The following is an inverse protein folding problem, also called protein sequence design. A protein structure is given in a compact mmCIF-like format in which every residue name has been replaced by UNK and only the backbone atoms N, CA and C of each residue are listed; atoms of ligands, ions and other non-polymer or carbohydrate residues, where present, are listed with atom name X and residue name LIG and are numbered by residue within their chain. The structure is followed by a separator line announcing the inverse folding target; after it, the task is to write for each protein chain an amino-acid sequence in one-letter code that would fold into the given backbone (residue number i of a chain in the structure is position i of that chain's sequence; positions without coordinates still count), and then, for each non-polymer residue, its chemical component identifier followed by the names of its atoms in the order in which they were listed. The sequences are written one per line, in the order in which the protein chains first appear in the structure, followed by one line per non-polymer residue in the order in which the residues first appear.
data_IF_740014931382
#
_entry.id   IF_740014931382
#
_cell.length_a   1.000
_cell.length_b   1.000
_cell.length_c   1.000
_cell.angle_alpha   90.00
_cell.angle_beta   90.00
_cell.angle_gamma   90.00
#
_symmetry.space_group_name_H-M   'P 1'
#
loop_
_entity.id
_entity.type
_entity.pdbx_description
1 polymer ?
#
# COMPACT_ATOMS: atom_id res chain seq x y z
N UNK A 1 15.85 19.92 9.97
CA UNK A 1 15.23 20.87 8.96
C UNK A 1 14.31 21.06 8.08
N UNK A 2 14.39 20.06 7.18
CA UNK A 2 13.21 19.58 5.82
C UNK A 2 12.16 19.02 6.42
N UNK A 3 12.93 17.52 7.33
CA UNK A 3 11.58 16.89 8.01
C UNK A 3 10.58 17.56 8.91
N UNK A 4 11.54 18.65 9.89
CA UNK A 4 10.62 19.13 10.81
C UNK A 4 9.49 20.43 10.52
N UNK A 5 9.97 20.96 9.55
CA UNK A 5 9.54 22.12 7.80
C UNK A 5 8.08 20.99 7.54
N UNK A 6 8.51 19.99 7.27
CA UNK A 6 7.57 19.01 6.57
C UNK A 6 5.93 18.73 7.72
N UNK A 7 6.72 18.42 8.62
CA UNK A 7 5.67 17.97 9.66
C UNK A 7 5.08 19.45 10.56
N UNK A 8 5.83 20.57 10.34
CA UNK A 8 4.98 21.37 10.94
C UNK A 8 3.46 22.20 10.20
N UNK A 9 4.61 21.91 8.34
CA UNK A 9 3.15 22.14 7.63
C UNK A 9 2.06 21.27 8.09
N UNK A 10 2.85 20.68 7.27
CA UNK A 10 1.28 18.88 7.96
C UNK A 10 0.63 19.16 8.97
N UNK A 11 1.12 19.95 9.99
CA UNK A 11 0.17 19.67 11.16
C UNK A 11 -0.68 21.14 11.33
N UNK A 12 -0.13 22.41 11.04
CA UNK A 12 -0.64 23.38 11.29
C UNK A 12 -1.13 24.08 10.01
N UNK A 13 -0.78 23.52 8.88
CA UNK A 13 -0.95 24.14 7.56
C UNK A 13 -1.84 23.72 6.44
N UNK A 14 -2.90 22.64 6.95
CA UNK A 14 -3.77 21.27 6.39
C UNK A 14 -3.83 21.93 4.58
N UNK A 15 -4.16 23.04 4.55
CA UNK A 15 -4.62 23.53 2.96
C UNK A 15 -3.18 23.43 2.11
N UNK A 16 -1.78 23.93 2.41
CA UNK A 16 -1.06 23.77 2.12
C UNK A 16 -0.58 21.94 1.30
N UNK A 17 -0.58 20.94 2.58
CA UNK A 17 -0.33 20.13 2.44
C UNK A 17 -1.02 19.48 1.66
N UNK A 18 -2.43 19.06 2.15
CA UNK A 18 -3.25 19.03 0.81
C UNK A 18 -2.84 19.04 -0.81
N UNK A 19 -2.33 20.40 -0.96
CA UNK A 19 -1.91 21.10 -2.13
C UNK A 19 -0.48 20.46 -3.00
N UNK A 20 0.19 19.90 -2.01
CA UNK A 20 1.43 19.20 -1.89
C UNK A 20 1.03 17.92 -2.78
N UNK A 21 -0.08 17.37 -1.14
CA UNK A 21 -0.58 16.19 -1.75
C UNK A 21 -0.98 15.82 -3.30
N UNK A 22 -1.92 16.85 -3.80
CA UNK A 22 -2.75 16.82 -4.98
C UNK A 22 -1.69 17.38 -5.93
N UNK A 23 -0.87 17.82 -5.95
CA UNK A 23 0.34 18.27 -6.71
C UNK A 23 0.96 16.82 -7.07
N UNK A 24 1.68 16.40 -6.30
CA UNK A 24 2.28 15.18 -6.15
C UNK A 24 1.23 14.10 -7.00
N UNK A 25 0.22 13.56 -6.85
CA UNK A 25 -0.78 13.00 -7.39
C UNK A 25 -0.81 13.24 -8.62
N UNK A 26 -1.02 14.48 -9.57
CA UNK A 26 -1.08 14.89 -10.47
C UNK A 26 0.20 14.96 -11.76
N UNK A 27 1.23 15.45 -10.61
CA UNK A 27 2.64 15.45 -11.48
C UNK A 27 3.04 13.38 -11.48
N UNK A 28 2.50 12.58 -10.70
CA UNK A 28 2.72 11.19 -10.55
C UNK A 28 1.77 10.58 -11.82
N UNK A 29 0.98 10.75 -11.83
CA UNK A 29 0.09 9.71 -13.15
C UNK A 29 0.67 10.25 -14.16
N UNK A 30 0.97 11.70 -14.29
CA UNK A 30 1.48 12.18 -15.87
C UNK A 30 2.74 11.74 -16.32
N UNK A 31 3.48 11.82 -15.11
CA UNK A 31 4.78 10.97 -15.47
C UNK A 31 4.84 9.24 -15.87
N UNK A 32 3.77 8.87 -14.82
CA UNK A 32 3.77 6.83 -14.59
C UNK A 32 2.09 6.43 -15.60
N UNK A 33 2.09 7.32 -16.48
CA UNK A 33 0.74 6.81 -17.02
C UNK A 33 0.81 5.76 -17.84
N UNK A 34 2.02 5.41 -18.69
CA UNK A 34 2.18 4.68 -19.46
C UNK A 34 1.65 2.82 -18.05
N UNK A 35 2.71 3.02 -16.99
CA UNK A 35 2.79 1.68 -16.28
C UNK A 35 0.99 1.87 -15.36
N UNK A 36 0.51 2.95 -15.23
CA UNK A 36 -0.35 3.20 -14.60
C UNK A 36 -1.66 2.10 -15.55
N UNK A 37 -1.57 2.88 -16.88
CA UNK A 37 -2.72 1.87 -17.67
C UNK A 37 -2.50 0.62 -17.58
N UNK A 38 -1.19 -0.50 -17.52
CA UNK A 38 -1.04 -1.65 -17.41
C UNK A 38 -1.58 -2.42 -16.09
N UNK A 39 -1.57 -1.59 -15.21
CA UNK A 39 -2.07 -2.27 -13.69
C UNK A 39 -3.09 -2.98 -14.04
N UNK A 40 -4.28 -3.25 -15.04
CA UNK A 40 -5.44 -3.89 -14.33
C UNK A 40 -4.78 -4.90 -14.43
N UNK A 41 -4.40 -5.11 -16.25
CA UNK A 41 -3.49 -6.83 -16.85
C UNK A 41 -2.85 -6.92 -15.95
N UNK A 42 -1.91 -6.55 -14.93
CA UNK A 42 -0.69 -6.95 -14.30
C UNK A 42 -1.52 -7.81 -13.19
N UNK A 43 -2.41 -7.32 -12.57
CA UNK A 43 -4.02 -7.64 -11.38
C UNK A 43 -4.21 -8.96 -11.72
N UNK A 44 -5.12 -8.94 -13.20
CA UNK A 44 -5.67 -10.04 -13.53
C UNK A 44 -4.75 -11.31 -14.32
N UNK A 45 -3.60 -10.85 -14.09
CA UNK A 45 -2.61 -12.21 -14.26
C UNK A 45 -2.22 -12.67 -13.14
N UNK A 46 -2.12 -12.30 -12.13
CA UNK A 46 -2.18 -12.95 -10.30
C UNK A 46 -4.38 -12.99 -9.79
N UNK A 47 -5.04 -12.70 -10.62
CA UNK A 47 -6.65 -13.28 -10.49
C UNK A 47 -6.13 -14.90 -10.80
N UNK A 48 -6.34 -15.83 -9.58
CA UNK A 48 -5.83 -17.17 -9.45
C UNK A 48 -7.54 -17.58 -9.06
N UNK A 49 -6.90 -18.31 -7.64
CA UNK A 49 -8.48 -18.56 -6.48
C UNK A 49 -9.32 -17.42 -5.82
N UNK A 50 -8.34 -16.16 -6.25
CA UNK A 50 -8.91 -14.92 -5.82
C UNK A 50 -8.76 -14.12 -6.87
N UNK A 51 -9.58 -12.92 -7.35
CA UNK A 51 -9.74 -11.85 -7.84
C UNK A 51 -8.97 -10.42 -6.99
N UNK A 52 -7.67 -10.37 -8.25
CA UNK A 52 -7.02 -8.99 -7.51
C UNK A 52 -7.27 -7.75 -8.39
N UNK A 53 -7.36 -7.06 -8.17
CA UNK A 53 -7.73 -5.96 -8.85
C UNK A 53 -7.26 -4.29 -8.30
N UNK A 54 -7.57 -3.08 -9.06
CA UNK A 54 -7.74 -2.21 -8.42
C UNK A 54 -9.36 -1.74 -7.73
N UNK A 55 -9.17 -1.08 -6.15
CA UNK A 55 -10.27 -0.55 -5.30
C UNK A 55 -10.88 0.28 -6.42
N UNK A 56 -12.34 0.75 -6.47
CA UNK A 56 -13.41 1.76 -6.80
C UNK A 56 -13.55 2.47 -5.51
N UNK A 57 -14.55 3.55 -6.18
CA UNK A 57 -14.89 4.21 -4.70
C UNK A 57 -16.61 3.52 -4.02
N UNK A 58 -17.11 2.54 -5.35
CA UNK A 58 -18.01 1.64 -4.94
C UNK A 58 -17.41 0.81 -3.95
N UNK A 59 -16.25 0.72 -3.70
CA UNK A 59 -15.95 -0.42 -2.87
C UNK A 59 -15.75 0.18 -1.21
N UNK A 60 -15.42 1.63 -1.30
CA UNK A 60 -15.55 2.06 0.12
C UNK A 60 -16.21 1.78 1.31
N UNK A 61 -17.64 1.68 1.42
CA UNK A 61 -18.37 0.84 2.50
C UNK A 61 -18.03 -0.96 2.80
N UNK A 62 -17.45 -1.49 1.69
CA UNK A 62 -17.35 -2.37 1.82
C UNK A 62 -15.97 -2.78 2.31
N UNK A 63 -14.79 -1.67 2.16
CA UNK A 63 -13.82 -1.87 2.67
C UNK A 63 -13.50 -1.28 3.83
N UNK A 64 -14.54 -0.02 4.35
CA UNK A 64 -14.67 0.48 5.64
C UNK A 64 -15.09 -0.46 6.82
N UNK A 65 -16.11 -1.41 6.48
CA UNK A 65 -16.55 -2.72 6.84
C UNK A 65 -15.51 -3.68 7.37
N UNK A 66 -14.86 -4.12 6.05
CA UNK A 66 -13.36 -4.75 5.90
C UNK A 66 -12.28 -4.58 7.44
N UNK A 67 -12.46 -3.14 7.19
CA UNK A 67 -11.29 -2.97 8.35
C UNK A 67 -12.07 -2.93 10.10
N UNK A 68 -13.15 -2.56 10.12
CA UNK A 68 -14.05 -2.47 11.41
C UNK A 68 -14.01 -4.37 11.37
N UNK A 69 -13.89 -5.05 10.83
CA UNK A 69 -14.18 -6.24 11.23
C UNK A 69 -12.43 -6.94 11.91
N UNK A 70 -11.70 -6.28 11.73
CA UNK A 70 -10.13 -6.59 11.99
C UNK A 70 -9.77 -6.36 13.54
N UNK A 71 -9.61 -7.47 14.26
CA UNK A 71 -9.02 -7.58 15.86
C UNK A 71 -8.16 -6.47 15.82
N UNK A 72 -7.99 -5.88 16.81
CA UNK A 72 -7.20 -5.00 17.10
C UNK A 72 -5.96 -5.01 17.12
N UNK A 73 -5.30 -6.01 17.16
CA UNK A 73 -4.22 -6.20 17.02
C UNK A 73 -3.22 -6.33 15.67
N UNK A 74 -4.59 -6.56 14.28
CA UNK A 74 -4.14 -6.00 13.29
C UNK A 74 -3.46 -4.76 12.84
N UNK A 75 -4.14 -4.11 13.98
CA UNK A 75 -3.55 -2.55 13.57
C UNK A 75 -2.57 -1.96 14.56
N UNK A 76 -1.81 -2.79 15.67
CA UNK A 76 -0.58 -2.72 15.94
C UNK A 76 0.74 -2.10 15.41
N UNK A 77 0.43 -2.69 14.01
CA UNK A 77 1.57 -2.58 13.22
C UNK A 77 0.73 -1.83 12.02
N UNK A 78 0.29 -1.66 11.89
CA UNK A 78 -0.71 -1.47 10.29
C UNK A 78 -1.77 -0.30 10.39
N UNK A 79 -1.75 1.15 10.76
CA UNK A 79 -2.45 2.10 10.95
C UNK A 79 -1.76 3.17 9.67
N UNK A 80 -1.73 2.88 8.34
CA UNK A 80 -1.47 4.06 7.43
C UNK A 80 -2.14 4.89 7.06
N UNK A 81 -3.67 5.11 7.43
CA UNK A 81 -4.37 6.61 7.01
C UNK A 81 -5.80 6.06 8.19
N UNK A 82 -6.71 6.79 8.13
CA UNK A 82 -8.03 6.41 8.62
C UNK A 82 -8.56 5.85 7.77
N UNK A 83 -9.51 4.53 8.56
CA UNK A 83 -10.51 3.55 7.96
C UNK A 83 -12.35 3.95 7.41
N UNK A 84 -12.35 4.82 7.93
CA UNK A 84 -13.64 5.58 7.57
C UNK A 84 -13.93 6.06 5.99
N UNK A 85 -15.84 5.38 5.67
CA UNK A 85 -15.80 5.58 4.40
C UNK A 85 -15.17 6.80 3.33
N UNK A 86 -15.38 8.17 4.14
CA UNK A 86 -15.18 9.36 3.64
C UNK A 86 -13.64 9.37 3.50
N UNK A 87 -12.53 8.66 4.34
CA UNK A 87 -11.28 8.56 4.13
C UNK A 87 -10.89 7.97 3.27
N UNK A 88 -11.55 6.75 3.09
CA UNK A 88 -11.11 5.59 2.24
C UNK A 88 -11.38 6.24 0.56
N UNK A 89 -12.69 6.83 0.09
CA UNK A 89 -13.12 7.07 -1.14
C UNK A 89 -11.76 8.67 -1.41
N UNK A 90 -11.29 9.15 -0.48
CA UNK A 90 -10.21 10.29 -0.80
C UNK A 90 -9.21 9.74 -1.05
N UNK A 91 -8.96 8.98 -0.77
CA UNK A 91 -7.50 7.98 -1.02
C UNK A 91 -7.46 7.22 -1.88
N UNK A 92 -8.42 5.99 -2.52
CA UNK A 92 -8.92 5.61 -3.60
C UNK A 92 -8.67 6.73 -4.84
N UNK A 93 -9.55 7.83 -4.74
CA UNK A 93 -9.27 9.15 -5.77
C UNK A 93 -7.62 9.50 -5.93
N UNK A 94 -7.03 9.17 -4.92
CA UNK A 94 -6.09 9.48 -5.21
C UNK A 94 -4.80 9.16 -5.98
N UNK A 95 -4.28 9.95 -7.08
CA UNK A 95 -3.92 8.72 -8.50
C UNK A 95 -2.38 8.01 -8.15
N UNK A 96 -1.67 8.78 -6.89
CA UNK A 96 -0.09 8.42 -6.31
C UNK A 96 -0.32 7.71 -4.91
N UNK A 97 -1.89 7.45 -4.67
CA UNK A 97 -2.41 6.10 -3.63
C UNK A 97 -2.92 5.03 -4.58
N UNK A 98 -2.43 4.14 -5.14
CA UNK A 98 -2.48 2.69 -5.99
C UNK A 98 -3.00 2.07 -4.96
N UNK A 99 -4.63 2.00 -4.70
CA UNK A 99 -5.16 0.95 -3.57
C UNK A 99 -5.77 -0.57 -4.55
N UNK A 100 -5.21 -1.57 -3.86
CA UNK A 100 -5.61 -2.56 -4.79
C UNK A 100 -6.87 -3.63 -3.37
N UNK A 101 -7.20 -4.42 -3.71
CA UNK A 101 -8.23 -5.23 -3.40
C UNK A 101 -7.87 -7.06 -3.71
N UNK A 102 -7.87 -7.73 -3.01
CA UNK A 102 -8.07 -9.24 -3.03
C UNK A 102 -9.61 -9.81 -2.63
N UNK A 103 -10.13 -10.30 -3.74
CA UNK A 103 -11.57 -10.69 -3.42
C UNK A 103 -11.64 -12.02 -3.64
N UNK A 104 -12.64 -12.69 -2.58
CA UNK A 104 -12.66 -14.05 -2.93
C UNK A 104 -14.33 -14.44 -2.98
N UNK A 105 -15.08 -14.49 -4.10
CA UNK A 105 -16.21 -14.09 -5.21
C UNK A 105 -16.48 -12.31 -4.51
N UNK A 106 -17.16 -12.06 -3.66
CA UNK A 106 -17.69 -10.80 -3.42
C UNK A 106 -17.23 -10.21 -2.07
N UNK A 107 -16.48 -10.91 -1.22
CA UNK A 107 -15.99 -10.83 -0.36
C UNK A 107 -14.40 -10.12 -0.09
N UNK A 108 -14.19 -8.97 -0.08
CA UNK A 108 -12.98 -8.80 0.29
C UNK A 108 -11.90 -9.60 1.76
N UNK A 109 -11.16 -10.16 1.11
CA UNK A 109 -9.87 -10.74 1.54
C UNK A 109 -8.81 -10.47 1.97
N UNK A 110 -8.77 -9.18 1.34
CA UNK A 110 -7.01 -8.62 1.72
C UNK A 110 -6.60 -7.16 1.01
N UNK A 111 -6.28 -6.43 1.77
CA UNK A 111 -6.53 -5.10 1.14
C UNK A 111 -4.71 -4.76 0.83
N UNK A 112 -4.20 -4.10 -0.17
CA UNK A 112 -2.69 -3.52 -0.21
C UNK A 112 -2.97 -2.05 -0.96
N UNK A 113 -1.91 -1.55 -0.99
CA UNK A 113 -1.22 -0.38 -1.46
C UNK A 113 0.01 0.17 -1.93
N UNK A 114 -0.06 1.08 -2.81
CA UNK A 114 1.45 1.41 -3.26
C UNK A 114 1.29 3.17 -3.10
N UNK A 115 1.69 4.00 -2.01
CA UNK A 115 1.68 5.36 -2.03
C UNK A 115 3.51 5.76 -2.54
N UNK A 116 2.81 6.21 -3.82
CA UNK A 116 3.65 6.69 -4.68
C UNK A 116 4.34 8.15 -4.58
N UNK A 117 4.99 8.45 -5.18
CA UNK A 117 5.69 10.11 -5.11
C UNK A 117 6.62 10.08 -6.48
N UNK A 118 5.53 11.21 -7.23
CA UNK A 118 6.47 11.41 -8.25
C UNK A 118 8.19 11.41 -8.43
N UNK A 119 9.01 11.31 -7.54
CA UNK A 119 10.64 11.24 -7.80
C UNK A 119 10.83 9.38 -7.69
N UNK A 120 9.75 8.54 -8.02
CA UNK A 120 10.25 7.62 -8.13
C UNK A 120 10.26 6.71 -6.92
N UNK A 121 9.78 6.94 -5.72
CA UNK A 121 9.70 6.41 -4.54
C UNK A 121 8.24 5.58 -4.28
N UNK A 122 8.03 4.67 -3.92
CA UNK A 122 6.85 3.81 -3.12
C UNK A 122 6.92 3.22 -2.13
N UNK A 123 5.52 3.54 -1.34
CA UNK A 123 5.79 2.68 0.03
C UNK A 123 4.42 1.35 -0.33
N UNK A 124 4.80 0.60 0.74
CA UNK A 124 3.69 -0.78 0.06
C UNK A 124 3.27 -0.85 1.67
N UNK A 125 1.88 -0.68 1.64
CA UNK A 125 1.13 -1.76 3.14
C UNK A 125 0.55 -2.51 2.55
N UNK A 126 -0.22 -3.63 3.68
CA UNK A 126 -0.84 -4.35 3.04
C UNK A 126 -1.32 -4.93 4.49
N UNK A 127 -3.19 -5.55 4.12
CA UNK A 127 -3.52 -6.14 5.84
C UNK A 127 -4.26 -7.57 4.94
N UNK A 128 -4.23 -8.69 5.49
CA UNK A 128 -4.92 -9.98 5.20
C UNK A 128 -6.28 -9.82 6.01
N UNK A 129 -7.46 -10.11 5.47
CA UNK A 129 -8.33 -10.91 6.62
C UNK A 129 -8.12 -11.72 7.72
N UNK A 130 -8.12 -11.55 9.11
CA UNK A 130 -7.68 -12.66 10.20
C UNK A 130 -8.62 -13.50 9.54
N UNK A 131 -9.68 -14.07 8.64
CA UNK A 131 -9.88 -15.15 8.84
C UNK A 131 -9.75 -15.94 7.69
N UNK A 132 -8.44 -15.23 6.91
CA UNK A 132 -8.56 -16.00 5.59
C UNK A 132 -7.09 -15.71 5.61
N UNK A 133 -6.13 -15.51 7.01
CA UNK A 133 -4.67 -15.65 7.01
C UNK A 133 -4.19 -17.65 6.77
N UNK A 134 -2.88 -17.12 6.23
CA UNK A 134 -2.13 -18.83 6.30
C UNK A 134 -2.58 -19.56 4.71
N UNK A 135 -3.69 -18.58 4.07
CA UNK A 135 -4.05 -19.05 2.91
C UNK A 135 -2.99 -18.25 1.57
N UNK A 136 -1.64 -17.92 2.13
CA UNK A 136 -0.92 -17.22 0.54
C UNK A 136 -0.92 -16.05 0.25
N UNK A 137 -2.40 -15.41 0.71
CA UNK A 137 -2.68 -14.32 0.48
C UNK A 137 -1.60 -12.95 0.78
N UNK A 138 -1.17 -13.14 1.43
CA UNK A 138 -0.15 -11.58 1.94
C UNK A 138 1.01 -11.92 0.27
N UNK A 139 1.45 -13.33 0.04
CA UNK A 139 2.51 -13.86 -0.80
C UNK A 139 2.20 -13.41 -2.33
N UNK A 140 0.58 -13.32 -2.26
CA UNK A 140 -0.53 -12.97 -3.81
C UNK A 140 -0.06 -11.14 -3.86
N UNK A 141 -0.45 -10.60 -2.76
CA UNK A 141 -0.34 -9.06 -2.69
C UNK A 141 1.14 -8.94 -2.85
N UNK A 142 1.88 -9.29 -2.37
CA UNK A 142 3.71 -8.86 -2.62
C UNK A 142 3.99 -9.43 -3.74
N UNK A 143 3.48 -10.21 -4.50
CA UNK A 143 3.94 -10.43 -6.27
C UNK A 143 3.41 -9.08 -6.86
N UNK A 144 2.12 -9.44 -6.87
CA UNK A 144 1.25 -8.44 -7.51
C UNK A 144 1.74 -6.84 -7.58
N UNK A 145 2.02 -6.70 -6.41
CA UNK A 145 2.85 -5.22 -5.51
C UNK A 145 3.92 -5.01 -6.42
N UNK A 146 5.00 -5.87 -6.44
CA UNK A 146 6.11 -6.05 -6.96
C UNK A 146 6.04 -6.00 -8.53
N UNK A 147 5.25 -6.51 -9.39
CA UNK A 147 5.12 -6.50 -10.80
C UNK A 147 4.50 -5.41 -10.96
N UNK A 148 3.60 -4.84 -10.35
CA UNK A 148 3.22 -3.06 -10.63
C UNK A 148 4.29 -1.97 -10.33
N UNK A 149 5.12 -2.17 -9.18
CA UNK A 149 6.36 -1.41 -8.87
C UNK A 149 7.31 -1.42 -10.35
N UNK A 150 7.23 -2.58 -10.72
CA UNK A 150 8.14 -2.90 -12.01
C UNK A 150 7.84 -2.16 -12.79
N UNK A 151 6.63 -2.03 -13.35
CA UNK A 151 6.13 -1.69 -14.72
C UNK A 151 5.70 0.13 -14.30
N UNK A 152 5.92 0.69 -13.41
CA UNK A 152 5.77 1.97 -12.62
C UNK A 152 6.88 2.18 -12.47
N UNK A 153 8.50 1.90 -13.23
CA UNK A 153 9.63 1.75 -12.81
C UNK A 153 9.83 2.40 -11.11
N UNK A 154 8.97 2.01 -10.47
CA UNK A 154 9.29 3.32 -9.04
C UNK A 154 10.22 2.01 -8.07
N UNK A 155 10.87 2.60 -6.55
CA UNK A 155 11.70 1.85 -5.54
C UNK A 155 10.66 1.75 -4.80
N UNK A 156 10.25 0.64 -4.28
CA UNK A 156 9.48 0.01 -3.42
C UNK A 156 9.83 0.02 -1.65
N UNK A 157 9.35 0.54 -0.70
CA UNK A 157 10.13 1.09 0.33
C UNK A 157 8.81 0.55 1.56
N UNK A 158 8.93 0.11 2.43
CA UNK A 158 8.24 -0.10 3.80
C UNK A 158 9.10 0.27 5.29
N UNK A 159 7.78 0.22 6.25
CA UNK A 159 8.68 0.00 7.48
C UNK A 159 7.88 -1.46 8.10
N UNK A 160 8.75 -1.92 8.89
CA UNK A 160 8.41 -2.92 9.54
C UNK A 160 8.62 -2.85 11.11
N UNK A 161 8.11 -3.67 12.14
CA UNK A 161 8.59 -3.76 13.19
C UNK A 161 9.30 -5.11 13.25
N UNK A 162 10.80 -5.29 13.86
CA UNK A 162 11.14 -6.49 14.18
C UNK A 162 10.29 -7.51 14.74
N UNK A 163 9.35 -7.08 15.48
CA UNK A 163 8.18 -7.85 16.25
C UNK A 163 7.62 -8.36 15.44
N UNK A 164 7.40 -8.21 14.31
CA UNK A 164 5.87 -8.67 13.16
C UNK A 164 7.26 -9.93 12.50
N UNK A 165 7.12 -10.51 12.73
CA UNK A 165 7.93 -11.88 12.03
C UNK A 165 7.18 -12.28 10.93
N UNK A 166 5.57 -12.27 10.93
CA UNK A 166 5.09 -12.76 9.57
C UNK A 166 4.87 -11.60 8.83
N UNK A 167 4.70 -10.83 9.07
CA UNK A 167 4.78 -9.71 7.80
C UNK A 167 6.19 -10.19 7.11
N UNK A 168 7.79 -10.16 8.25
CA UNK A 168 8.82 -10.00 7.46
C UNK A 168 9.15 -10.97 6.48
N UNK A 169 8.61 -12.06 6.98
CA UNK A 169 8.64 -13.75 6.70
C UNK A 169 8.01 -13.94 4.92
N UNK A 170 6.72 -12.92 4.73
CA UNK A 170 5.65 -12.80 3.86
C UNK A 170 6.56 -11.74 3.21
N UNK A 171 7.17 -10.59 3.55
CA UNK A 171 7.90 -10.36 2.28
C UNK A 171 9.41 -10.60 1.90
N UNK A 172 10.13 -11.12 2.53
CA UNK A 172 11.37 -11.83 2.61
C UNK A 172 11.15 -13.10 1.48
N UNK A 173 9.42 -13.99 1.76
CA UNK A 173 9.46 -14.81 0.41
C UNK A 173 9.44 -14.34 -0.65
N UNK A 174 8.94 -12.53 -0.99
CA UNK A 174 8.64 -12.56 -2.28
C UNK A 174 9.22 -11.89 -3.00
N UNK A 175 10.13 -10.74 -1.96
CA UNK A 175 11.27 -9.92 -2.16
C UNK A 175 12.74 -10.26 -1.39
N UNK A 176 13.72 -9.62 -2.05
CA UNK A 176 14.72 -9.51 -1.54
C UNK A 176 14.71 -8.45 -0.50
N UNK A 177 14.35 -8.56 0.90
CA UNK A 177 14.46 -7.71 1.84
C UNK A 177 15.41 -6.58 1.79
N UNK A 178 16.02 -5.31 2.09
CA UNK A 178 17.00 -5.02 2.22
C UNK A 178 16.86 -3.90 3.14
N UNK A 179 17.29 -3.97 4.76
CA UNK A 179 17.66 -2.93 5.55
C UNK A 179 18.67 -1.68 5.55
N UNK A 180 17.57 -0.51 5.54
CA UNK A 180 17.83 0.70 5.10
C UNK A 180 18.39 1.30 6.36
N UNK A 181 17.91 1.28 7.31
CA UNK A 181 18.01 2.18 8.96
C UNK A 181 17.11 1.08 9.65
N UNK A 182 17.75 1.60 10.95
CA UNK A 182 16.64 1.67 12.16
C UNK A 182 15.98 2.58 12.30
N UNK A 183 14.75 2.91 12.41
CA UNK A 183 13.94 3.72 12.82
C UNK A 183 13.76 3.89 14.39
N UNK A 184 13.84 5.57 15.37
CA UNK A 184 13.77 5.76 16.35
C UNK A 184 13.34 4.86 17.32
N UNK A 185 11.70 4.53 16.67
CA UNK A 185 10.57 3.68 17.53
C UNK A 185 10.95 2.03 16.77
N UNK A 186 12.32 2.00 17.05
CA UNK A 186 12.62 -0.04 16.62
C UNK A 186 12.52 -0.28 15.39
N UNK A 187 11.67 0.29 14.47
CA UNK A 187 10.75 -0.36 13.35
C UNK A 187 11.83 -0.36 12.41
N UNK A 188 12.68 -1.67 11.35
CA UNK A 188 13.26 -1.32 9.74
C UNK A 188 12.38 -0.06 8.76
N UNK A 189 13.71 0.65 8.52
CA UNK A 189 12.85 0.79 7.32
C UNK A 189 13.70 0.17 5.81
N UNK A 190 12.95 -0.05 5.19
CA UNK A 190 13.21 -1.79 4.36
C UNK A 190 12.82 -1.03 2.60
N UNK A 191 13.65 -1.60 1.98
CA UNK A 191 13.66 -1.63 0.67
C UNK A 191 13.37 -3.09 -0.34
N UNK A 192 12.36 -3.21 -0.91
CA UNK A 192 11.90 -4.47 -1.43
C UNK A 192 12.54 -4.35 -2.62
N UNK A 193 13.07 -5.32 -3.16
CA UNK A 193 14.06 -5.29 -4.01
C UNK A 193 13.41 -6.68 -4.70
N UNK A 194 12.83 -6.75 -6.58
CA UNK A 194 12.68 -8.07 -6.93
C UNK A 194 13.67 -9.08 -6.67
N UNK A 195 12.82 -10.18 -6.37
CA UNK A 195 14.41 -11.23 -6.28
C UNK A 195 14.51 -11.72 -7.80
N UNK A 196 15.81 -12.17 -8.34
CA UNK A 196 16.12 -12.53 -9.26
C UNK A 196 15.90 -14.15 -9.63
#
# INVERSE_FOLDING_TARGET
MLYEAAHFIKDRLKPVWNLVEWGNAQCFALRYRKGLNQIPEILNRHSTDFTVRLATEADAPNLAKFFEEQPEEAFKFFRPHDFDEKSLKNIIRNKAFITFLVLSGETIVGYFFLRSFVNGKSFRGKIVDHRWQGRGIAKLMGKAATDVAQALPVRMFGTISPENYASLASSKAVNEVKILNTLDNGYYYIEYLPKK
#
